data_IF_642683518296
#
_entry.id   IF_642683518296
#
_cell.length_a   1.000
_cell.length_b   1.000
_cell.length_c   1.000
_cell.angle_alpha   90.00
_cell.angle_beta   90.00
_cell.angle_gamma   90.00
#
_symmetry.space_group_name_H-M   'P 1'
#
loop_
_entity.id
_entity.type
_entity.pdbx_description
1 polymer ?
#
# COMPACT_ATOMS: atom_id res chain seq x y z
N UNK A 1 -3.24 -26.24 -6.25
CA UNK A 1 -4.14 -25.03 -6.73
C UNK A 1 -3.95 -23.87 -6.55
N UNK A 2 -3.54 -23.09 -6.92
CA UNK A 2 -3.25 -21.30 -6.78
C UNK A 2 -4.78 -20.95 -5.88
N UNK A 3 -4.71 -20.30 -5.02
CA UNK A 3 -5.82 -19.29 -5.02
C UNK A 3 -5.56 -17.78 -5.68
N UNK A 4 -7.09 -17.69 -6.18
CA UNK A 4 -6.65 -16.81 -6.99
C UNK A 4 -6.50 -15.28 -6.28
N UNK A 5 -6.98 -15.41 -4.77
CA UNK A 5 -6.82 -14.18 -4.16
C UNK A 5 -5.57 -14.46 -3.36
N UNK A 6 -4.62 -15.00 -3.47
CA UNK A 6 -3.71 -15.24 -2.48
C UNK A 6 -2.39 -13.69 -3.02
N UNK A 7 -2.12 -12.78 -1.69
CA UNK A 7 -1.35 -11.65 -2.27
C UNK A 7 0.09 -12.17 -2.46
N UNK A 8 0.95 -11.81 -2.96
CA UNK A 8 2.17 -12.00 -3.10
C UNK A 8 2.68 -10.43 -2.85
N UNK A 9 3.85 -10.20 -2.56
CA UNK A 9 4.74 -9.39 -1.92
C UNK A 9 5.10 -8.51 -3.67
N UNK A 10 5.19 -7.55 -3.49
CA UNK A 10 5.30 -6.48 -4.23
C UNK A 10 3.34 -6.18 -5.50
N UNK A 11 2.46 -6.90 -4.98
CA UNK A 11 1.30 -7.02 -5.46
C UNK A 11 0.62 -5.04 -5.01
N UNK A 12 -0.07 -4.67 -6.09
CA UNK A 12 -0.86 -3.58 -5.93
C UNK A 12 -2.03 -4.02 -5.77
N UNK A 13 -3.02 -4.10 -4.36
CA UNK A 13 -4.08 -3.90 -3.89
C UNK A 13 -5.10 -2.74 -3.55
N UNK A 14 -6.24 -2.80 -3.85
CA UNK A 14 -6.86 -1.63 -3.09
C UNK A 14 -7.62 -2.60 -1.61
N UNK A 15 -7.44 -1.05 -0.67
CA UNK A 15 -7.88 -2.16 0.41
C UNK A 15 -8.53 -0.71 1.33
N UNK A 16 -9.23 -1.16 2.04
CA UNK A 16 -10.03 0.22 2.73
C UNK A 16 -9.92 1.05 1.83
N UNK A 17 -10.73 1.04 0.21
CA UNK A 17 -11.21 2.07 -0.52
C UNK A 17 -9.42 3.15 -0.45
N UNK A 18 -8.02 2.80 -0.20
CA UNK A 18 -6.86 3.02 -0.13
C UNK A 18 -6.07 1.98 -1.43
N UNK A 19 -5.44 2.57 -1.94
CA UNK A 19 -4.39 1.73 -3.02
C UNK A 19 -3.43 1.51 -2.08
N UNK A 20 -2.95 0.15 -1.69
CA UNK A 20 -1.92 -0.30 -0.98
C UNK A 20 -0.86 -0.96 -1.40
N UNK A 21 0.76 -1.31 -1.20
CA UNK A 21 1.38 -2.22 -1.87
C UNK A 21 1.92 -3.57 -0.75
N UNK A 22 1.84 -4.19 -1.24
CA UNK A 22 2.41 -5.62 -0.63
C UNK A 22 3.53 -5.95 -0.62
N UNK A 23 3.94 -5.96 0.95
CA UNK A 23 5.35 -5.60 1.11
C UNK A 23 5.76 -6.79 1.55
N UNK A 24 5.23 -7.56 2.37
CA UNK A 24 5.70 -9.06 2.75
C UNK A 24 4.26 -9.95 2.83
N UNK A 25 4.26 -10.97 2.86
CA UNK A 25 3.84 -12.23 3.01
C UNK A 25 4.20 -13.22 3.55
N UNK A 26 3.44 -13.34 4.59
CA UNK A 26 3.73 -14.85 5.52
C UNK A 26 2.18 -15.96 5.69
N UNK A 27 2.76 -17.01 5.86
CA UNK A 27 1.39 -18.05 6.42
C UNK A 27 -0.05 -17.58 6.82
N UNK A 28 0.25 -16.28 7.85
CA UNK A 28 -0.45 -16.09 8.84
C UNK A 28 -1.51 -14.32 8.48
N UNK A 29 -0.54 -14.07 7.82
CA UNK A 29 -0.43 -12.36 7.72
C UNK A 29 0.13 -11.84 6.42
N UNK A 30 -0.72 -11.03 5.67
CA UNK A 30 -0.03 -10.38 4.50
C UNK A 30 0.55 -8.40 4.89
N UNK A 31 1.16 -7.54 4.89
CA UNK A 31 1.69 -6.47 5.57
C UNK A 31 1.87 -5.41 4.33
N UNK A 32 0.73 -4.73 4.16
CA UNK A 32 0.53 -3.98 3.12
C UNK A 32 1.17 -2.24 3.51
N UNK A 33 1.62 -1.61 2.11
CA UNK A 33 1.79 -0.12 2.61
C UNK A 33 1.10 0.44 1.99
N UNK A 34 -0.05 1.74 2.67
CA UNK A 34 -0.42 2.53 2.05
C UNK A 34 0.48 3.40 1.48
N UNK A 35 -0.05 3.59 -0.21
CA UNK A 35 0.45 4.33 -0.99
C UNK A 35 -0.38 5.78 -0.54
N UNK A 36 0.53 7.08 -0.07
CA UNK A 36 0.00 8.10 0.06
C UNK A 36 0.43 8.87 -0.87
N UNK A 37 0.10 10.11 -1.56
CA UNK A 37 0.77 11.43 -1.90
C UNK A 37 2.13 12.06 -1.62
N UNK A 38 2.82 12.69 -1.91
CA UNK A 38 3.47 13.60 -0.92
C UNK A 38 2.78 14.54 -1.12
N UNK A 39 3.04 15.31 -0.32
CA UNK A 39 2.22 16.93 0.19
C UNK A 39 3.61 17.56 -0.47
N UNK A 40 2.88 18.62 -1.09
CA UNK A 40 3.83 19.89 -1.74
C UNK A 40 3.53 21.20 -0.61
N UNK A 41 4.40 21.71 -0.04
CA UNK A 41 3.90 22.72 0.78
C UNK A 41 5.07 24.40 0.51
N UNK A 42 4.44 25.21 0.19
CA UNK A 42 4.57 26.09 -0.54
C UNK A 42 5.03 26.96 0.94
N UNK A 43 6.09 27.34 1.29
CA UNK A 43 6.70 28.46 2.00
C UNK A 43 6.43 30.12 1.38
N UNK A 44 5.88 30.61 2.45
CA UNK A 44 5.79 32.08 2.31
C UNK A 44 6.67 33.00 1.31
N UNK A 45 8.34 32.39 1.85
CA UNK A 45 9.43 32.46 1.26
C UNK A 45 10.62 31.52 1.30
N UNK A 46 10.65 31.16 0.33
CA UNK A 46 11.53 30.03 -0.03
C UNK A 46 10.57 29.05 -0.93
N UNK A 47 11.64 27.94 -1.41
CA UNK A 47 11.09 27.10 -2.31
C UNK A 47 10.16 26.18 -1.87
N UNK A 48 9.16 25.72 -2.92
CA UNK A 48 8.23 24.30 -2.59
C UNK A 48 9.42 23.35 -1.88
N UNK A 49 8.73 23.12 -0.89
CA UNK A 49 9.10 21.58 -0.19
C UNK A 49 8.27 20.50 -0.36
N UNK A 50 9.03 19.24 -1.21
CA UNK A 50 7.84 18.32 -1.09
C UNK A 50 8.19 17.15 0.20
N UNK A 51 7.23 17.18 0.89
CA UNK A 51 6.99 16.12 2.40
C UNK A 51 6.35 14.91 1.80
N UNK A 52 7.47 13.58 1.98
CA UNK A 52 7.03 12.78 2.13
C UNK A 52 6.50 12.22 3.13
N UNK A 53 5.38 11.34 2.99
CA UNK A 53 3.98 10.97 4.44
C UNK A 53 4.88 9.86 4.75
N UNK A 54 4.68 9.45 5.99
CA UNK A 54 5.57 8.29 6.81
C UNK A 54 4.53 7.15 6.22
N UNK A 55 5.22 6.30 5.89
CA UNK A 55 4.64 4.64 5.47
C UNK A 55 3.53 4.34 6.74
N UNK A 56 2.32 3.65 5.93
CA UNK A 56 1.11 3.16 7.26
C UNK A 56 1.24 2.01 6.48
N UNK A 57 1.11 1.12 7.64
CA UNK A 57 1.91 -0.22 7.51
C UNK A 57 0.31 -0.84 8.12
N UNK A 58 -0.53 -2.11 7.38
CA UNK A 58 -1.01 -2.20 7.65
C UNK A 58 -1.12 -4.18 7.95
N UNK A 59 -2.01 -4.80 8.53
CA UNK A 59 -2.20 -5.90 8.45
C UNK A 59 -2.96 -7.09 7.65
N UNK A 60 -3.12 -8.04 6.95
CA UNK A 60 -4.60 -7.92 6.20
C UNK A 60 -4.20 -9.91 6.48
N UNK A 61 -5.32 -10.50 5.88
CA UNK A 61 -5.32 -12.08 5.92
C UNK A 61 -4.80 -12.49 4.21
N UNK A 62 -3.62 -13.35 3.94
CA UNK A 62 -2.84 -13.49 2.90
C UNK A 62 -3.81 -13.57 1.31
N UNK A 63 -5.07 -14.23 2.28
CA UNK A 63 -6.27 -14.81 1.63
C UNK A 63 -7.77 -13.73 1.33
N UNK A 64 -6.92 -12.48 1.51
CA UNK A 64 -8.19 -11.44 1.76
C UNK A 64 -9.06 -11.52 0.15
N UNK A 65 -10.68 -11.13 -0.18
CA UNK A 65 -10.95 -11.05 -1.17
C UNK A 65 -11.07 -9.25 -1.91
N UNK A 66 -9.04 -8.72 -1.42
CA UNK A 66 -9.63 -7.61 -2.22
C UNK A 66 -8.69 -7.37 -3.57
N UNK A 67 -9.24 -6.62 -4.51
CA UNK A 67 -8.75 -6.27 -5.87
C UNK A 67 -7.25 -6.17 -5.79
N UNK A 68 -6.81 -6.69 -6.94
CA UNK A 68 -5.67 -6.47 -7.06
C UNK A 68 -5.19 -6.00 -8.35
N UNK A 69 -4.73 -4.86 -8.33
CA UNK A 69 -4.93 -3.61 -9.53
C UNK A 69 -3.60 -4.26 -10.96
N UNK A 70 -2.50 -4.77 -10.34
CA UNK A 70 -1.94 -5.51 -10.99
C UNK A 70 -1.55 -6.30 -11.92
N UNK A 71 -2.56 -7.05 -12.09
CA UNK A 71 -2.21 -8.60 -12.64
C UNK A 71 -3.61 -8.60 -13.40
#
# INVERSE_FOLDING_TARGET
MKHPYTLRAGDLVEYAGQRCRVIRVSDCAAVVAVIQKPRTITPRFGKPVTIQPAPKLERISPQSQIPILNR
#
